data_IF_028712564023
#
_entry.id   IF_028712564023
#
_cell.length_a   1.000
_cell.length_b   1.000
_cell.length_c   1.000
_cell.angle_alpha   90.00
_cell.angle_beta   90.00
_cell.angle_gamma   90.00
#
_symmetry.space_group_name_H-M   'P 1'
#
loop_
_entity.id
_entity.type
_entity.pdbx_description
1 polymer ?
#
# COMPACT_ATOMS: atom_id res chain seq x y z
N UNK A 1 -13.41 8.05 -14.80
CA UNK A 1 -12.68 8.27 -13.83
C UNK A 1 -11.55 7.26 -14.02
N UNK A 2 -10.35 6.51 -13.77
CA UNK A 2 -9.85 5.59 -13.53
C UNK A 2 -8.99 5.94 -12.32
N UNK A 3 -9.64 5.86 -11.21
CA UNK A 3 -9.15 6.16 -10.15
C UNK A 3 -9.51 5.66 -9.01
N UNK A 4 -8.74 4.74 -7.56
CA UNK A 4 -9.54 4.55 -6.89
C UNK A 4 -8.74 4.49 -5.35
N UNK A 5 -8.82 5.30 -4.57
CA UNK A 5 -8.00 5.34 -3.18
C UNK A 5 -8.75 3.69 -2.22
N UNK A 6 -7.28 3.68 -1.64
CA UNK A 6 -7.59 2.72 -0.67
C UNK A 6 -6.61 2.68 0.69
N UNK A 7 -7.59 2.18 1.93
CA UNK A 7 -6.57 2.25 2.94
C UNK A 7 -6.42 1.03 3.40
N UNK A 8 -4.83 0.92 3.86
CA UNK A 8 -4.34 0.08 4.00
C UNK A 8 -3.47 -0.31 5.63
N UNK A 9 -4.09 -1.43 6.06
CA UNK A 9 -3.21 -1.41 7.18
C UNK A 9 -2.22 -2.64 7.00
N UNK A 10 -1.15 -2.44 7.56
CA UNK A 10 0.41 -3.98 7.41
C UNK A 10 0.74 -3.60 8.46
N UNK A 11 1.70 -4.87 8.42
CA UNK A 11 2.96 -4.97 9.11
C UNK A 11 3.81 -3.85 8.65
N UNK A 12 4.83 -3.52 9.65
CA UNK A 12 6.14 -2.50 9.29
C UNK A 12 7.12 -3.03 8.04
N UNK A 13 7.78 -2.36 7.15
CA UNK A 13 8.94 -2.77 6.27
C UNK A 13 7.43 -3.23 5.00
N UNK A 14 6.70 -3.22 4.88
CA UNK A 14 5.39 -3.34 3.93
C UNK A 14 5.47 -2.24 2.67
N UNK A 15 6.17 -2.68 1.26
CA UNK A 15 6.69 -1.41 0.41
C UNK A 15 4.73 -1.19 -0.45
N UNK A 16 4.29 -0.22 -0.28
CA UNK A 16 3.10 0.24 -0.52
C UNK A 16 2.53 0.07 -1.83
N UNK A 17 3.95 0.51 -2.68
CA UNK A 17 4.56 0.79 -4.07
C UNK A 17 4.47 0.07 -5.16
N UNK A 18 5.06 -1.18 -4.85
CA UNK A 18 5.50 -2.76 -4.67
C UNK A 18 4.19 -3.35 -4.73
N UNK A 19 3.53 -3.37 -3.58
CA UNK A 19 1.93 -3.97 -3.20
C UNK A 19 1.10 -3.34 -4.31
N UNK A 20 1.23 -1.67 -5.12
CA UNK A 20 0.15 -1.93 -6.17
C UNK A 20 0.70 -2.29 -7.41
N UNK A 21 2.10 -1.81 -7.77
CA UNK A 21 2.95 -2.27 -9.31
C UNK A 21 3.24 -3.69 -9.73
N UNK A 22 3.25 -4.49 -8.59
CA UNK A 22 3.90 -5.91 -8.41
C UNK A 22 5.36 -6.06 -8.76
N UNK A 23 6.04 -4.70 -8.75
CA UNK A 23 7.15 -4.68 -8.92
C UNK A 23 7.74 -5.89 -9.64
N UNK A 24 7.51 -5.55 -10.95
CA UNK A 24 7.57 -6.66 -12.26
C UNK A 24 7.63 -7.54 -12.00
N UNK A 25 6.77 -8.16 -11.11
CA UNK A 25 6.18 -9.61 -10.54
C UNK A 25 7.32 -10.16 -9.64
N UNK A 26 8.30 -9.42 -8.77
CA UNK A 26 8.71 -9.77 -7.94
C UNK A 26 7.45 -9.82 -6.42
N UNK A 27 6.63 -9.02 -6.45
CA UNK A 27 5.76 -8.79 -5.27
C UNK A 27 4.09 -9.54 -5.61
N UNK A 28 4.29 -10.18 -5.09
CA UNK A 28 2.99 -11.52 -5.00
C UNK A 28 2.63 -11.96 -3.87
N UNK A 29 0.80 -11.45 -3.50
CA UNK A 29 0.07 -10.78 -4.43
C UNK A 29 -0.02 -9.40 -5.02
N UNK A 30 -0.10 -8.91 -5.31
CA UNK A 30 0.05 -7.53 -5.91
C UNK A 30 -1.57 -6.90 -6.20
N UNK A 31 -1.76 -5.56 -6.48
CA UNK A 31 -3.27 -4.81 -6.90
C UNK A 31 -3.40 -4.79 -8.57
N UNK A 32 -2.12 -4.87 -8.68
CA UNK A 32 -2.18 -4.88 -10.67
C UNK A 32 -2.48 -6.17 -11.01
N UNK A 33 -1.99 -7.19 -10.33
CA UNK A 33 -2.31 -8.86 -10.75
C UNK A 33 -3.97 -9.06 -10.60
N UNK A 34 -4.52 -8.51 -9.62
CA UNK A 34 -6.03 -8.72 -8.63
C UNK A 34 -6.61 -8.37 -9.93
N UNK A 35 -6.18 -7.01 -10.08
CA UNK A 35 -7.47 -6.61 -11.05
C UNK A 35 -7.57 -6.29 -12.44
N UNK A 36 -6.02 -7.23 -12.92
CA UNK A 36 -6.14 -7.80 -14.58
C UNK A 36 -5.62 -6.09 -15.07
N UNK A 37 -4.95 -4.71 -14.65
CA UNK A 37 -4.53 -3.82 -15.13
C UNK A 37 -3.57 -3.66 -14.61
N UNK A 38 -2.66 -2.76 -15.21
CA UNK A 38 -1.51 -1.88 -14.70
C UNK A 38 -2.01 -0.41 -13.60
N UNK A 39 -1.81 -1.00 -12.58
CA UNK A 39 -2.04 0.11 -11.46
C UNK A 39 -0.79 0.87 -11.12
N UNK A 40 -0.52 2.11 -10.80
CA UNK A 40 0.35 3.24 -10.73
C UNK A 40 -0.28 3.72 -8.99
N UNK A 41 0.63 4.22 -7.90
CA UNK A 41 0.76 4.60 -7.32
C UNK A 41 0.19 6.33 -7.82
N UNK A 42 -0.57 7.07 -7.79
CA UNK A 42 -0.33 8.29 -7.68
C UNK A 42 -0.07 9.67 -6.40
N UNK A 43 -0.41 9.02 -5.04
CA UNK A 43 -0.45 9.64 -4.10
C UNK A 43 -0.28 8.81 -2.77
N UNK A 44 0.49 8.75 -1.56
CA UNK A 44 0.69 8.07 -0.81
C UNK A 44 1.03 8.64 0.62
N UNK A 45 0.12 8.56 1.84
CA UNK A 45 -0.03 9.23 2.59
C UNK A 45 -0.03 7.90 4.15
N UNK A 46 0.75 8.26 4.93
CA UNK A 46 0.88 7.43 6.40
C UNK A 46 -0.20 7.59 7.12
N UNK A 47 -1.26 7.37 7.57
CA UNK A 47 -2.42 8.14 8.90
C UNK A 47 -1.85 7.73 9.68
N UNK A 48 -1.24 6.54 10.10
CA UNK A 48 -1.05 5.75 11.75
C UNK A 48 0.00 5.47 11.38
N UNK A 49 1.20 5.39 12.67
CA UNK A 49 1.91 3.89 13.11
C UNK A 49 1.31 3.96 14.25
N UNK A 50 1.34 2.11 14.51
CA UNK A 50 1.03 1.72 15.48
C UNK A 50 2.14 1.19 16.37
N UNK A 51 2.35 1.00 17.54
CA UNK A 51 3.72 0.42 18.32
C UNK A 51 2.80 -0.56 19.33
N UNK A 52 2.68 -1.74 19.49
CA UNK A 52 2.89 -2.07 21.01
C UNK A 52 3.45 -1.46 21.86
N UNK A 53 2.31 -1.39 22.47
CA UNK A 53 2.72 -0.44 24.66
C UNK A 53 2.59 0.92 24.20
N UNK A 54 2.67 1.40 23.00
CA UNK A 54 2.43 2.97 22.88
C UNK A 54 1.56 3.54 21.49
N UNK A 55 0.75 4.18 22.10
CA UNK A 55 0.15 5.25 20.57
C UNK A 55 1.18 6.31 20.87
N UNK A 56 1.89 6.31 19.01
CA UNK A 56 2.57 7.10 18.66
C UNK A 56 1.32 8.00 17.75
N UNK A 57 1.35 9.19 18.40
CA UNK A 57 0.36 10.14 17.78
C UNK A 57 -0.10 10.47 16.27
N UNK A 58 -1.12 10.64 15.54
CA UNK A 58 -1.23 10.88 14.12
C UNK A 58 -0.37 11.85 13.55
N UNK A 59 0.71 10.99 12.74
CA UNK A 59 1.57 12.14 11.75
C UNK A 59 1.07 13.28 11.20
#
# INVERSE_FOLDING_TARGET
RNRAEIKIRCQGGLYIKELVTGDNGRTNPNISSLIKVKAVPKELDVLNVVVEGEKIGEV
#
